data_IF_502374294424
#
_entry.id   IF_502374294424
#
_cell.length_a   1.000
_cell.length_b   1.000
_cell.length_c   1.000
_cell.angle_alpha   90.00
_cell.angle_beta   90.00
_cell.angle_gamma   90.00
#
_symmetry.space_group_name_H-M   'P 1'
#
loop_
_entity.id
_entity.type
_entity.pdbx_description
1 polymer ?
#
# COMPACT_ATOMS: atom_id res chain seq x y z
N UNK A 1 -14.56 -25.91 12.95
CA UNK A 1 -13.94 -26.76 14.21
C UNK A 1 -12.84 -25.95 13.77
N UNK A 2 -11.80 -25.94 14.85
CA UNK A 2 -10.34 -24.83 15.08
C UNK A 2 -9.23 -25.76 15.01
N UNK A 3 -8.60 -25.45 14.36
CA UNK A 3 -7.28 -26.59 14.58
C UNK A 3 -6.25 -26.89 15.78
N UNK A 4 -6.51 -28.65 16.27
CA UNK A 4 -5.84 -28.29 17.17
C UNK A 4 -4.42 -27.53 17.39
N UNK A 5 -3.73 -27.81 16.46
CA UNK A 5 -2.29 -26.77 16.46
C UNK A 5 -2.68 -25.29 17.07
N UNK A 6 -3.85 -24.77 16.59
CA UNK A 6 -4.17 -23.54 17.06
C UNK A 6 -4.67 -23.27 18.69
N UNK A 7 -5.01 -23.97 19.11
CA UNK A 7 -6.00 -24.42 20.27
C UNK A 7 -4.40 -24.51 20.88
N UNK A 8 -3.52 -25.12 20.77
CA UNK A 8 -1.96 -25.40 21.44
C UNK A 8 -0.87 -24.03 21.78
N UNK A 9 -1.33 -23.37 20.40
CA UNK A 9 -0.83 -21.99 19.99
C UNK A 9 -1.64 -21.09 21.35
N UNK A 10 -2.59 -20.73 21.54
CA UNK A 10 -3.80 -19.89 22.41
C UNK A 10 -3.03 -20.54 24.03
N UNK A 11 -2.90 -21.68 24.32
CA UNK A 11 -2.83 -22.36 25.14
C UNK A 11 -0.90 -21.79 25.35
N UNK A 12 -0.11 -21.99 24.45
CA UNK A 12 1.03 -21.50 24.96
C UNK A 12 1.23 -19.75 24.84
N UNK A 13 0.37 -18.98 24.47
CA UNK A 13 0.10 -17.71 25.26
C UNK A 13 -0.55 -17.29 26.25
N UNK A 14 -1.47 -18.10 27.37
CA UNK A 14 -2.17 -18.10 28.35
C UNK A 14 -3.48 -17.44 28.13
N UNK A 15 -3.69 -17.51 26.62
CA UNK A 15 -5.28 -17.20 26.56
C UNK A 15 -6.39 -18.44 27.15
N UNK A 16 -7.02 -18.61 27.50
CA UNK A 16 -8.27 -18.81 27.67
C UNK A 16 -9.73 -19.00 27.59
N UNK A 17 -9.84 -17.84 26.31
CA UNK A 17 -10.49 -17.95 25.03
C UNK A 17 -10.17 -16.85 24.25
N UNK A 18 -10.53 -17.14 22.56
CA UNK A 18 -10.49 -16.25 21.92
C UNK A 18 -11.38 -16.13 20.75
N UNK A 19 -11.42 -14.72 20.38
CA UNK A 19 -12.46 -14.68 19.49
C UNK A 19 -11.51 -13.57 18.04
N UNK A 20 -12.04 -13.62 16.79
CA UNK A 20 -11.54 -12.88 15.66
C UNK A 20 -12.20 -12.55 15.26
N UNK A 21 -12.46 -11.65 14.09
CA UNK A 21 -13.07 -11.11 13.58
C UNK A 21 -12.58 -9.88 12.41
N UNK A 22 -12.73 -10.86 10.86
CA UNK A 22 -12.54 -10.31 9.75
C UNK A 22 -12.90 -9.17 9.84
N UNK A 23 -11.57 -7.65 9.21
CA UNK A 23 -11.42 -7.09 8.51
C UNK A 23 -11.20 -7.09 6.62
N UNK A 24 -12.24 -7.21 6.10
CA UNK A 24 -11.95 -7.29 4.70
C UNK A 24 -12.34 -5.99 3.88
N UNK A 25 -11.60 -6.22 3.13
CA UNK A 25 -11.37 -4.63 2.23
C UNK A 25 -11.26 -5.26 0.67
N UNK A 26 -11.85 -4.41 -0.43
CA UNK A 26 -11.49 -5.24 -1.81
C UNK A 26 -11.94 -6.74 -2.02
N UNK A 27 -12.46 -6.99 -1.55
CA UNK A 27 -12.27 -8.31 -1.39
C UNK A 27 -11.46 -9.53 -1.09
N UNK A 28 -10.55 -8.86 -0.47
CA UNK A 28 -9.04 -9.24 0.64
C UNK A 28 -9.63 -9.24 2.09
N UNK A 29 -8.40 -10.30 3.08
CA UNK A 29 -8.29 -9.86 4.08
C UNK A 29 -7.77 -8.82 4.08
N UNK A 30 -7.71 -7.73 4.92
CA UNK A 30 -6.82 -6.41 5.36
C UNK A 30 -6.53 -6.73 6.42
N UNK A 31 -7.02 -7.36 7.57
CA UNK A 31 -6.54 -7.77 8.52
C UNK A 31 -8.09 -8.61 9.45
N UNK A 32 -7.08 -8.41 11.22
CA UNK A 32 -8.05 -9.29 11.82
C UNK A 32 -8.24 -8.42 13.27
N UNK A 33 -9.13 -7.92 13.92
CA UNK A 33 -9.70 -8.13 15.45
C UNK A 33 -9.43 -8.51 16.07
N UNK A 34 -8.09 -9.09 16.91
CA UNK A 34 -7.99 -10.42 17.89
C UNK A 34 -8.66 -9.82 18.97
N UNK A 35 -9.54 -10.61 19.78
CA UNK A 35 -10.16 -10.43 21.10
C UNK A 35 -9.42 -11.64 21.80
N UNK A 36 -8.81 -11.14 23.05
CA UNK A 36 -7.78 -12.40 24.01
C UNK A 36 -8.89 -12.40 25.27
N UNK A 37 -8.94 -13.55 26.04
CA UNK A 37 -9.55 -13.36 27.39
C UNK A 37 -7.96 -14.58 28.07
N UNK A 38 -8.22 -14.25 29.20
CA UNK A 38 -7.20 -15.22 29.65
C UNK A 38 -8.08 -16.25 30.71
N UNK A 39 -9.43 -15.58 30.57
CA UNK A 39 -9.97 -16.85 31.17
C UNK A 39 -11.06 -17.82 30.03
N UNK A 40 -11.63 -18.45 30.24
CA UNK A 40 -12.64 -19.31 29.56
C UNK A 40 -13.91 -18.40 29.65
N UNK A 41 -14.40 -17.22 28.85
CA UNK A 41 -15.24 -16.84 28.64
C UNK A 41 -16.34 -17.10 27.06
N UNK A 42 -17.47 -17.27 27.15
CA UNK A 42 -18.72 -17.32 26.33
C UNK A 42 -19.29 -15.68 25.94
N UNK A 43 -18.69 -15.39 25.07
CA UNK A 43 -19.60 -14.10 24.01
C UNK A 43 -20.80 -14.56 23.78
N UNK A 44 -21.67 -13.42 23.90
CA UNK A 44 -23.70 -13.87 23.69
C UNK A 44 -23.22 -13.47 22.25
N UNK A 45 -24.40 -14.48 21.50
CA UNK A 45 -24.65 -14.82 20.02
C UNK A 45 -24.45 -12.72 19.42
N UNK A 46 -25.44 -12.14 20.41
CA UNK A 46 -25.57 -10.94 20.32
C UNK A 46 -24.47 -9.71 19.88
N UNK A 47 -23.31 -9.49 20.98
CA UNK A 47 -22.13 -9.33 21.07
C UNK A 47 -21.20 -9.95 19.67
N UNK A 48 -21.38 -10.42 19.17
CA UNK A 48 -20.70 -11.17 18.31
C UNK A 48 -21.42 -10.58 17.00
N UNK A 49 -22.54 -10.23 16.76
CA UNK A 49 -23.19 -9.67 16.17
C UNK A 49 -22.90 -8.62 15.90
N UNK A 50 -23.04 -7.64 16.86
CA UNK A 50 -22.65 -6.27 17.21
C UNK A 50 -21.15 -5.81 16.65
N UNK A 51 -20.53 -7.03 16.98
CA UNK A 51 -18.48 -7.21 16.68
C UNK A 51 -18.96 -6.95 15.04
N UNK A 52 -19.11 -7.82 14.27
CA UNK A 52 -19.14 -7.79 12.95
C UNK A 52 -19.89 -6.77 12.42
N UNK A 53 -20.55 -6.29 13.26
CA UNK A 53 -21.00 -4.95 12.49
C UNK A 53 -19.86 -4.04 12.61
N UNK A 54 -19.58 -4.02 14.02
CA UNK A 54 -18.46 -3.12 14.01
C UNK A 54 -17.36 -3.30 12.86
N UNK A 55 -16.76 -4.13 12.72
CA UNK A 55 -15.94 -4.37 11.18
C UNK A 55 -16.31 -4.21 10.24
N UNK A 56 -17.36 -4.17 9.78
CA UNK A 56 -17.63 -3.74 8.50
C UNK A 56 -17.44 -2.23 8.51
N UNK A 57 -18.03 -1.36 9.70
CA UNK A 57 -17.61 -0.06 10.23
C UNK A 57 -15.88 0.49 9.77
N UNK A 58 -14.95 -0.43 10.52
CA UNK A 58 -13.99 -0.69 10.51
C UNK A 58 -13.39 -0.32 8.38
N UNK A 59 -13.58 -1.89 8.20
CA UNK A 59 -13.29 -1.94 6.91
C UNK A 59 -13.25 -0.66 5.90
N UNK A 60 -14.54 0.24 5.86
CA UNK A 60 -15.17 1.07 5.54
C UNK A 60 -14.32 2.04 5.77
N UNK A 61 -14.25 2.64 6.76
CA UNK A 61 -12.87 3.58 7.36
C UNK A 61 -12.23 3.67 6.85
N UNK A 62 -11.19 2.17 6.71
CA UNK A 62 -10.27 2.34 6.15
C UNK A 62 -10.03 1.94 4.39
N UNK A 63 -11.13 1.46 4.02
CA UNK A 63 -10.79 1.48 2.74
C UNK A 63 -11.18 3.20 2.06
N UNK A 64 -11.90 4.07 3.09
CA UNK A 64 -12.43 5.58 2.75
C UNK A 64 -10.84 6.06 3.01
N UNK A 65 -9.86 5.90 3.91
CA UNK A 65 -8.52 6.90 3.92
C UNK A 65 -7.40 6.25 3.28
N UNK A 66 -7.46 4.93 2.94
CA UNK A 66 -7.13 4.75 1.59
C UNK A 66 -7.04 5.61 0.17
N UNK A 67 -8.38 5.53 0.23
CA UNK A 67 -8.86 5.94 -1.25
C UNK A 67 -8.35 7.94 -1.05
N UNK A 68 -8.99 9.00 0.29
CA UNK A 68 -8.37 9.64 0.23
C UNK A 68 -7.01 9.85 -0.28
N UNK A 69 -6.02 9.11 0.64
CA UNK A 69 -4.32 9.21 0.42
C UNK A 69 -4.32 9.50 -0.57
N UNK A 70 -4.83 7.83 -1.59
CA UNK A 70 -4.68 7.81 -2.93
C UNK A 70 -4.69 8.68 -4.50
N UNK A 71 -5.67 9.59 -3.45
CA UNK A 71 -6.36 10.46 -4.66
C UNK A 71 -5.88 12.26 -4.78
N UNK A 72 -5.04 11.98 -2.85
CA UNK A 72 -4.17 12.92 -2.93
C UNK A 72 -2.78 13.18 -3.26
N UNK A 73 -2.22 11.61 -3.63
CA UNK A 73 -1.06 11.39 -4.20
C UNK A 73 -1.58 11.59 -5.70
N UNK A 74 -2.37 11.44 -6.49
CA UNK A 74 -2.80 11.39 -7.79
C UNK A 74 -2.90 13.09 -8.37
N UNK A 75 -3.65 13.74 -7.35
CA UNK A 75 -3.36 14.80 -7.75
C UNK A 75 -2.69 15.76 -7.65
N UNK A 76 -1.59 15.69 -6.59
CA UNK A 76 -0.29 15.95 -6.43
C UNK A 76 0.66 15.82 -7.98
N UNK A 77 0.56 14.56 -8.29
CA UNK A 77 1.66 14.11 -9.22
C UNK A 77 0.96 14.73 -10.54
N UNK A 78 -0.64 14.71 -10.78
CA UNK A 78 -0.95 15.75 -12.05
C UNK A 78 -0.48 17.16 -12.15
N UNK A 79 -0.82 17.57 -11.18
CA UNK A 79 -0.19 19.06 -10.75
C UNK A 79 1.21 19.68 -11.51
N UNK A 80 1.92 18.45 -10.58
CA UNK A 80 4.03 18.31 -11.05
C UNK A 80 3.55 18.33 -12.34
N UNK A 81 3.25 17.07 -13.27
CA UNK A 81 3.33 16.72 -14.07
C UNK A 81 2.81 17.94 -15.39
N UNK A 82 1.80 18.62 -14.92
CA UNK A 82 1.11 19.66 -15.77
C UNK A 82 1.91 21.28 -15.64
N UNK A 83 3.15 21.19 -14.40
CA UNK A 83 4.14 21.69 -14.23
C UNK A 83 5.22 22.12 -15.24
N UNK A 84 5.38 20.35 -14.90
CA UNK A 84 6.58 19.72 -15.86
C UNK A 84 6.78 20.04 -16.84
N UNK A 85 5.48 20.01 -17.85
CA UNK A 85 5.06 19.88 -19.13
C UNK A 85 4.91 21.13 -19.68
N UNK A 86 4.67 22.22 -19.12
CA UNK A 86 4.78 24.09 -19.30
C UNK A 86 6.34 24.39 -19.26
N UNK A 87 6.82 23.63 -18.20
CA UNK A 87 8.50 24.10 -18.02
C UNK A 87 9.13 23.62 -19.12
N UNK A 88 8.86 22.58 -19.63
CA UNK A 88 9.58 21.63 -20.77
C UNK A 88 9.40 22.21 -22.65
N UNK A 89 8.29 22.88 -21.98
CA UNK A 89 7.58 23.01 -23.62
C UNK A 89 8.19 24.47 -24.41
N UNK A 90 9.09 24.43 -25.56
CA UNK A 90 10.08 25.05 -26.44
C UNK A 90 11.17 25.20 -26.12
N UNK A 91 11.49 24.27 -25.18
CA UNK A 91 12.90 24.03 -24.89
C UNK A 91 13.60 23.42 -25.43
N UNK A 92 15.07 23.71 -26.00
CA UNK A 92 15.95 22.85 -26.89
C UNK A 92 16.73 21.70 -26.24
N UNK A 93 16.99 22.33 -24.97
CA UNK A 93 17.85 21.67 -24.34
C UNK A 93 17.20 20.51 -22.86
N UNK A 94 16.43 19.45 -22.97
CA UNK A 94 15.51 19.22 -22.24
C UNK A 94 16.08 18.34 -21.12
N UNK A 95 17.88 18.00 -20.69
CA UNK A 95 18.51 17.92 -20.16
C UNK A 95 18.76 18.79 -19.05
N UNK A 96 19.20 20.03 -19.54
CA UNK A 96 19.08 20.93 -18.36
C UNK A 96 17.90 21.78 -17.93
N UNK A 97 16.76 22.08 -18.52
CA UNK A 97 15.33 22.06 -17.98
C UNK A 97 14.81 21.02 -17.20
N UNK A 98 15.40 19.37 -17.22
CA UNK A 98 14.86 18.58 -16.61
C UNK A 98 15.71 18.75 -15.31
N UNK A 99 17.02 19.01 -15.30
CA UNK A 99 18.36 19.66 -14.35
C UNK A 99 17.27 20.76 -13.18
N UNK A 100 16.90 21.54 -13.87
CA UNK A 100 16.31 22.67 -13.12
C UNK A 100 14.86 22.84 -12.70
N UNK A 101 14.32 21.44 -12.59
CA UNK A 101 12.85 21.06 -12.09
C UNK A 101 12.84 19.83 -11.32
N UNK A 102 14.00 19.40 -11.10
CA UNK A 102 13.97 18.12 -10.53
C UNK A 102 13.04 18.23 -8.71
N UNK A 103 12.74 19.41 -8.71
CA UNK A 103 11.94 19.70 -7.02
C UNK A 103 10.25 19.15 -7.50
N UNK A 104 10.10 19.36 -8.70
CA UNK A 104 8.70 19.28 -9.39
C UNK A 104 8.98 17.71 -9.50
N UNK A 105 9.76 16.55 -9.89
CA UNK A 105 10.13 15.33 -10.21
C UNK A 105 9.58 14.73 -8.86
N UNK A 106 10.22 15.26 -7.36
CA UNK A 106 10.00 14.74 -6.58
C UNK A 106 8.57 14.48 -6.18
N UNK A 107 7.49 15.23 -6.57
CA UNK A 107 6.05 15.76 -5.99
C UNK A 107 5.42 14.72 -7.28
N UNK A 108 6.09 14.14 -8.14
CA UNK A 108 5.43 13.02 -9.09
C UNK A 108 5.74 11.46 -8.94
N UNK A 109 6.38 11.06 -7.83
CA UNK A 109 6.70 9.89 -7.27
C UNK A 109 7.67 9.57 -5.82
N UNK A 110 6.58 9.40 -4.84
CA UNK A 110 7.69 8.89 -3.56
C UNK A 110 8.91 8.16 -3.52
N UNK A 111 9.73 9.64 -3.76
CA UNK A 111 11.58 9.09 -3.28
C UNK A 111 11.64 10.08 -2.63
N UNK A 112 12.62 9.26 -2.04
CA UNK A 112 14.03 9.94 -1.05
C UNK A 112 14.93 11.00 -1.86
N UNK A 113 15.33 10.23 -3.45
CA UNK A 113 16.25 11.40 -4.10
C UNK A 113 16.20 11.07 -5.75
N UNK A 114 16.55 11.77 -6.15
CA UNK A 114 16.31 11.68 -8.10
C UNK A 114 18.43 12.37 -8.30
N UNK A 115 18.18 11.81 -9.48
CA UNK A 115 19.66 11.77 -10.17
C UNK A 115 18.75 11.68 -11.78
N UNK A 116 19.58 12.53 -12.11
CA UNK A 116 19.55 12.48 -13.92
C UNK A 116 20.69 12.59 -14.54
N UNK A 117 21.27 11.39 -15.40
CA UNK A 117 22.35 11.37 -15.61
C UNK A 117 22.29 11.97 -17.50
N UNK A 118 22.78 12.95 -17.89
CA UNK A 118 22.42 13.50 -19.40
C UNK A 118 24.16 14.01 -20.39
N UNK A 119 24.22 13.52 -21.34
CA UNK A 119 25.31 13.59 -21.84
C UNK A 119 27.05 13.66 -21.24
N UNK A 120 26.60 12.51 -20.37
CA UNK A 120 27.63 11.78 -19.14
C UNK A 120 27.95 12.62 -17.95
N UNK A 121 27.33 13.80 -17.55
CA UNK A 121 26.87 14.70 -16.40
C UNK A 121 25.44 14.10 -15.25
N UNK A 122 25.85 14.28 -14.30
CA UNK A 122 25.23 14.11 -12.78
C UNK A 122 24.51 15.45 -12.74
N UNK A 123 23.15 15.37 -12.43
CA UNK A 123 22.59 16.50 -11.82
C UNK A 123 21.71 15.26 -10.22
N UNK A 124 21.89 16.27 -9.19
CA UNK A 124 21.24 15.53 -8.52
C UNK A 124 20.47 16.22 -7.58
N UNK A 125 18.89 15.48 -6.96
CA UNK A 125 18.38 16.10 -5.89
C UNK A 125 18.08 15.43 -4.51
N UNK A 126 17.83 15.60 -3.66
CA UNK A 126 17.84 14.90 -2.32
C UNK A 126 18.88 13.92 -2.29
N UNK A 127 18.49 13.01 -1.40
CA UNK A 127 19.36 12.22 -1.17
C UNK A 127 19.98 11.14 -2.11
N UNK A 128 20.71 10.88 -2.66
CA UNK A 128 21.42 10.14 -3.62
C UNK A 128 22.40 9.80 -3.30
N UNK A 129 23.20 8.15 -3.83
CA UNK A 129 24.28 7.34 -3.63
C UNK A 129 25.66 8.65 -4.11
N UNK A 130 26.70 7.93 -3.71
CA UNK A 130 27.76 8.52 -4.46
C UNK A 130 28.05 8.71 -6.11
N UNK A 131 28.96 8.84 -6.52
CA UNK A 131 29.12 8.86 -8.13
C UNK A 131 29.17 7.85 -8.42
N UNK A 132 30.09 6.61 -8.09
CA UNK A 132 30.25 5.74 -8.07
C UNK A 132 28.84 4.65 -8.20
N UNK A 133 28.25 4.82 -7.02
CA UNK A 133 27.01 3.87 -6.43
C UNK A 133 26.02 4.75 -7.59
N UNK A 134 25.96 5.84 -8.45
CA UNK A 134 24.55 5.82 -9.36
C UNK A 134 25.54 5.50 -10.78
N UNK A 135 26.53 5.07 -10.81
CA UNK A 135 27.21 4.41 -11.48
C UNK A 135 26.84 3.01 -12.02
N UNK A 136 26.70 2.47 -10.46
CA UNK A 136 26.54 1.32 -10.85
C UNK A 136 24.74 0.96 -10.94
N UNK A 137 24.05 1.76 -9.62
CA UNK A 137 22.63 1.55 -10.01
C UNK A 137 22.67 1.94 -11.88
N UNK A 138 22.81 2.88 -12.62
CA UNK A 138 22.71 2.49 -13.69
C UNK A 138 23.59 1.65 -14.80
N UNK A 139 24.09 0.74 -14.59
CA UNK A 139 24.94 -0.12 -15.05
C UNK A 139 23.73 -1.67 -14.90
N UNK A 140 23.62 -1.60 -13.83
CA UNK A 140 21.93 -2.06 -13.19
C UNK A 140 21.01 -2.28 -14.16
N UNK A 141 20.55 -0.92 -14.30
CA UNK A 141 19.35 -0.23 -15.38
C UNK A 141 19.66 -0.88 -16.43
N UNK A 142 20.53 -0.91 -17.42
CA UNK A 142 21.01 -1.31 -18.60
C UNK A 142 20.43 -2.45 -19.02
N UNK A 143 21.06 -3.35 -17.51
CA UNK A 143 21.48 -4.88 -17.98
C UNK A 143 19.48 -5.43 -17.87
N UNK A 144 19.05 -4.88 -17.08
CA UNK A 144 17.45 -5.69 -16.91
C UNK A 144 16.70 -4.79 -17.77
N UNK A 145 16.87 -4.33 -19.25
CA UNK A 145 16.41 -3.27 -20.63
C UNK A 145 15.23 -2.69 -20.54
N UNK A 146 14.11 -2.30 -21.39
CA UNK A 146 13.37 -1.07 -21.45
C UNK A 146 12.32 -1.89 -21.34
N UNK A 147 12.11 -2.92 -21.36
CA UNK A 147 10.70 -3.42 -21.67
C UNK A 147 9.44 -2.95 -20.41
N UNK A 148 10.15 -3.37 -19.61
CA UNK A 148 9.65 -2.36 -18.52
C UNK A 148 10.80 -1.65 -17.64
N UNK A 149 10.51 -0.55 -16.86
CA UNK A 149 10.88 0.60 -16.03
C UNK A 149 11.67 -0.81 -15.00
N UNK A 150 12.80 -0.49 -15.02
CA UNK A 150 14.10 -1.19 -14.30
C UNK A 150 13.60 -1.17 -12.76
N UNK A 151 13.10 -1.60 -11.82
CA UNK A 151 13.22 -1.31 -10.24
C UNK A 151 13.05 -2.59 -9.61
N UNK A 152 14.04 -1.78 -7.96
CA UNK A 152 13.96 -2.99 -7.22
C UNK A 152 13.91 -2.05 -5.80
N UNK A 153 13.46 -2.87 -5.03
CA UNK A 153 13.53 -1.75 -3.42
C UNK A 153 14.52 -2.96 -2.93
N UNK A 154 15.78 -3.57 -3.19
CA UNK A 154 16.67 -4.45 -2.60
C UNK A 154 18.06 -3.93 -2.66
N UNK A 155 18.68 -3.23 -2.26
CA UNK A 155 19.73 -2.62 -1.84
C UNK A 155 20.84 -3.80 -2.83
N UNK A 156 20.84 -4.29 -2.64
CA UNK A 156 22.34 -5.48 -3.07
C UNK A 156 21.59 -6.20 -4.25
N UNK A 157 20.59 -5.56 -4.98
CA UNK A 157 20.63 -6.17 -6.61
C UNK A 157 21.47 -5.24 -7.58
N UNK A 158 21.68 -3.37 -6.70
CA UNK A 158 22.10 -2.32 -8.07
C UNK A 158 23.05 -1.85 -7.65
N UNK A 159 23.28 -1.65 -5.45
CA UNK A 159 24.62 -0.71 -5.45
C UNK A 159 25.16 -1.84 -5.05
N UNK A 160 26.46 -1.00 -4.52
CA UNK A 160 27.97 -1.30 -4.39
C UNK A 160 27.65 -1.53 -2.62
N UNK A 161 28.34 -3.15 -2.24
CA UNK A 161 28.31 -2.88 -0.35
C UNK A 161 29.24 -1.56 0.25
N UNK A 162 28.45 -0.98 0.94
CA UNK A 162 28.69 0.47 2.04
C UNK A 162 28.76 1.97 0.72
N UNK A 163 28.24 2.11 -0.15
CA UNK A 163 27.94 2.66 -1.35
C UNK A 163 26.49 3.67 -1.64
N UNK A 164 25.69 2.73 -1.16
CA UNK A 164 24.15 3.64 -0.86
C UNK A 164 23.63 4.66 -0.14
N UNK A 165 24.54 4.71 0.95
CA UNK A 165 23.84 5.38 1.96
C UNK A 165 22.88 5.73 2.11
N UNK A 166 22.09 4.60 2.56
CA UNK A 166 20.84 4.02 3.32
C UNK A 166 19.90 3.87 2.21
N UNK A 167 20.38 3.95 1.12
CA UNK A 167 19.15 3.90 -0.49
C UNK A 167 18.94 2.22 -0.39
N UNK A 168 17.66 2.06 -0.44
CA UNK A 168 17.69 0.37 -1.14
C UNK A 168 16.57 0.39 -2.35
N UNK A 169 16.11 1.03 -2.58
CA UNK A 169 15.12 1.34 -3.83
C UNK A 169 15.79 2.08 -4.97
N UNK A 170 15.60 1.48 -6.07
CA UNK A 170 16.02 2.43 -7.10
C UNK A 170 14.94 1.93 -8.21
N UNK A 171 14.43 3.00 -9.02
CA UNK A 171 13.65 2.90 -9.92
C UNK A 171 14.06 3.73 -11.73
N UNK A 172 14.03 3.61 -12.19
CA UNK A 172 14.77 3.74 -13.68
C UNK A 172 14.23 4.30 -14.85
N UNK A 173 14.45 5.44 -15.56
CA UNK A 173 13.65 5.78 -16.59
C UNK A 173 14.68 6.36 -17.85
N UNK A 174 14.83 5.80 -18.72
CA UNK A 174 15.15 5.75 -19.79
C UNK A 174 14.26 6.72 -20.59
N UNK A 175 15.21 8.38 -21.11
CA UNK A 175 14.07 9.15 -21.84
C UNK A 175 14.76 10.23 -23.06
N UNK A 176 16.40 9.86 -23.46
CA UNK A 176 16.67 10.29 -24.12
C UNK A 176 16.84 9.22 -25.09
N UNK A 177 18.27 9.70 -26.78
CA UNK A 177 18.34 9.21 -27.54
C UNK A 177 19.56 8.88 -27.16
N UNK A 178 20.78 9.51 -25.98
CA UNK A 178 22.36 9.54 -25.45
C UNK A 178 21.92 8.65 -24.51
N UNK A 179 21.93 7.89 -23.89
CA UNK A 179 21.65 6.94 -23.16
C UNK A 179 21.54 8.01 -21.36
N UNK A 180 19.98 9.00 -21.56
CA UNK A 180 19.91 9.62 -20.67
C UNK A 180 18.38 8.71 -19.92
N UNK A 181 19.19 9.16 -18.42
CA UNK A 181 18.58 8.71 -17.64
C UNK A 181 18.02 9.02 -16.36
N UNK A 182 17.04 8.96 -15.92
CA UNK A 182 16.61 9.46 -14.80
C UNK A 182 16.44 8.34 -13.73
N UNK A 183 16.94 8.39 -12.37
CA UNK A 183 16.64 7.53 -11.27
C UNK A 183 16.41 7.86 -10.07
N UNK A 184 15.04 7.53 -9.64
CA UNK A 184 14.52 7.82 -8.61
C UNK A 184 14.98 6.64 -7.50
N UNK A 185 15.21 7.18 -5.93
CA UNK A 185 16.38 6.68 -5.10
C UNK A 185 14.39 6.07 -3.84
N UNK A 186 14.76 5.11 -3.14
CA UNK A 186 13.92 5.46 -1.91
C UNK A 186 15.26 4.82 -0.46
N UNK A 187 14.91 5.61 0.48
CA UNK A 187 15.66 5.05 1.57
C UNK A 187 14.93 3.62 2.07
N UNK A 188 16.49 3.49 2.81
CA UNK A 188 16.13 2.06 3.35
C UNK A 188 15.19 1.92 4.90
N UNK A 189 14.17 1.12 4.69
CA UNK A 189 13.23 1.41 5.32
C UNK A 189 13.45 0.24 6.50
N UNK A 190 14.24 0.51 7.70
CA UNK A 190 14.49 -0.65 8.75
C UNK A 190 13.26 -0.52 9.50
N UNK A 191 12.47 -2.00 8.96
CA UNK A 191 11.32 -2.58 9.80
C UNK A 191 11.65 -3.25 11.12
N UNK A 192 11.43 -3.15 12.29
CA UNK A 192 11.79 -3.95 13.21
C UNK A 192 10.48 -4.71 13.49
N UNK A 193 11.04 -5.80 12.50
CA UNK A 193 9.64 -6.53 12.67
C UNK A 193 9.63 -7.41 13.77
N UNK A 194 8.83 -7.07 15.19
CA UNK A 194 8.69 -7.67 16.14
C UNK A 194 7.87 -9.16 16.22
N UNK A 195 8.41 -9.95 15.67
CA UNK A 195 7.87 -11.22 15.84
C UNK A 195 7.39 -11.71 17.34
N UNK A 196 6.18 -12.37 17.89
CA UNK A 196 6.03 -12.99 18.46
C UNK A 196 7.31 -14.52 18.60
N UNK A 197 7.84 -14.46 18.83
CA UNK A 197 9.17 -15.52 18.63
C UNK A 197 10.05 -15.81 17.33
N UNK A 198 10.91 -16.41 17.30
CA UNK A 198 11.98 -16.99 16.41
C UNK A 198 11.41 -17.32 14.99
N UNK A 199 11.58 -16.98 13.88
CA UNK A 199 11.02 -17.16 12.54
C UNK A 199 11.86 -18.32 12.20
N UNK A 200 12.88 -18.44 12.28
CA UNK A 200 13.79 -19.62 11.92
C UNK A 200 13.98 -20.75 12.48
N UNK A 201 13.30 -21.24 13.45
CA UNK A 201 13.05 -22.40 14.32
C UNK A 201 12.39 -23.10 13.56
N UNK A 202 13.12 -24.17 13.61
CA UNK A 202 12.88 -25.10 12.87
C UNK A 202 11.42 -26.45 13.20
N UNK A 203 10.59 -27.16 12.61
CA UNK A 203 10.06 -27.81 12.99
C UNK A 203 10.11 -28.85 14.14
N UNK A 204 9.63 -28.93 15.27
CA UNK A 204 9.89 -29.64 15.98
C UNK A 204 9.76 -31.35 15.56
N UNK A 205 10.42 -32.09 15.92
CA UNK A 205 10.18 -33.99 15.43
C UNK A 205 9.30 -34.20 16.78
N UNK A 206 8.03 -34.66 16.50
CA UNK A 206 7.18 -35.36 17.55
C UNK A 206 7.48 -36.93 17.53
N UNK A 207 6.97 -37.39 18.36
CA UNK A 207 7.93 -38.98 18.32
C UNK A 207 6.69 -39.95 17.30
N UNK A 208 5.56 -39.13 17.04
CA UNK A 208 4.42 -39.56 15.74
C UNK A 208 5.21 -39.29 14.46
N UNK A 209 5.64 -38.75 14.52
CA UNK A 209 6.60 -38.61 12.54
C UNK A 209 6.23 -36.54 12.94
N UNK A 210 6.46 -36.11 11.61
CA UNK A 210 6.75 -34.70 11.60
C UNK A 210 5.38 -33.73 11.87
N UNK A 211 5.23 -33.47 12.89
CA UNK A 211 3.77 -32.71 13.14
C UNK A 211 4.17 -30.80 13.09
N UNK A 212 3.01 -30.32 12.44
CA UNK A 212 3.96 -28.57 12.83
C UNK A 212 3.20 -28.50 14.41
N UNK A 213 4.03 -28.63 15.43
CA UNK A 213 4.01 -27.96 16.66
C UNK A 213 3.96 -26.45 16.78
N UNK A 214 2.73 -25.87 17.51
CA UNK A 214 3.20 -24.44 17.57
C UNK A 214 3.91 -24.02 18.77
N UNK A 215 5.19 -22.71 18.33
CA UNK A 215 5.42 -22.23 19.28
C UNK A 215 5.15 -22.90 20.88
N UNK A 216 6.53 -22.97 21.82
CA UNK A 216 6.19 -22.32 23.30
C UNK A 216 6.76 -21.38 23.71
N UNK A 217 6.76 -20.37 23.35
CA UNK A 217 7.24 -18.95 23.73
C UNK A 217 7.10 -18.27 23.20
N UNK A 218 6.83 -16.94 23.84
CA UNK A 218 6.06 -15.64 22.71
C UNK A 218 7.30 -14.49 22.93
N UNK A 219 8.46 -14.39 23.45
CA UNK A 219 9.08 -13.50 23.86
C UNK A 219 9.47 -12.95 22.51
N UNK A 220 9.54 -11.32 22.33
CA UNK A 220 9.54 -10.69 21.44
C UNK A 220 10.85 -11.16 20.46
N UNK A 221 10.93 -11.57 19.49
CA UNK A 221 11.88 -11.70 18.74
C UNK A 221 11.81 -10.43 17.97
N UNK A 222 12.92 -9.62 17.40
CA UNK A 222 13.13 -8.50 16.90
C UNK A 222 14.27 -8.89 15.24
N UNK A 223 13.56 -8.74 14.62
CA UNK A 223 14.10 -8.87 13.25
C UNK A 223 14.12 -7.29 12.92
N UNK A 224 15.31 -7.03 12.36
CA UNK A 224 15.98 -5.94 11.90
C UNK A 224 16.14 -5.99 10.17
N UNK A 225 14.75 -5.96 9.35
CA UNK A 225 15.50 -6.04 7.90
C UNK A 225 16.11 -5.32 7.09
N UNK A 226 17.29 -5.53 6.66
CA UNK A 226 17.76 -4.26 6.66
C UNK A 226 18.21 -4.29 4.87
N UNK A 227 18.42 -3.34 3.87
CA UNK A 227 18.79 -3.45 2.45
C UNK A 227 17.16 -3.46 1.84
N UNK A 228 16.48 -3.06 2.41
CA UNK A 228 15.15 -3.18 1.64
C UNK A 228 14.41 -1.84 1.69
N UNK A 229 14.09 -1.07 0.60
CA UNK A 229 12.83 0.23 0.45
C UNK A 229 11.54 -0.33 0.56
N UNK A 230 10.39 0.59 0.88
CA UNK A 230 9.38 0.36 0.52
C UNK A 230 9.05 -0.07 -0.85
N UNK A 231 8.57 -1.45 -1.63
CA UNK A 231 7.86 -1.50 -2.76
C UNK A 231 7.69 -0.79 -4.01
N UNK A 232 8.32 -0.65 -5.03
CA UNK A 232 7.11 0.50 -6.16
C UNK A 232 6.56 0.32 -6.36
N UNK A 233 5.02 0.90 -6.07
CA UNK A 233 3.57 -0.16 -6.10
C UNK A 233 3.19 0.49 -7.83
N UNK A 234 2.05 -0.34 -8.08
CA UNK A 234 1.56 -0.17 -9.17
C UNK A 234 1.22 1.39 -10.01
N UNK A 235 1.45 1.78 -9.10
CA UNK A 235 0.75 3.05 -8.80
C UNK A 235 2.17 4.37 -9.38
N UNK A 236 3.01 3.62 -8.23
CA UNK A 236 4.38 4.44 -9.28
C UNK A 236 4.72 3.99 -10.14
N UNK A 237 4.60 2.89 -10.63
CA UNK A 237 5.20 2.43 -11.37
C UNK A 237 4.41 3.10 -13.16
N UNK A 238 3.13 3.08 -12.73
CA UNK A 238 2.37 3.52 -14.19
C UNK A 238 2.63 5.62 -14.04
N UNK A 239 3.02 6.08 -12.98
CA UNK A 239 3.55 7.18 -12.65
C UNK A 239 4.91 7.29 -13.92
N UNK A 240 5.56 6.50 -13.21
CA UNK A 240 7.05 6.40 -14.13
C UNK A 240 6.83 6.71 -15.39
N UNK A 241 6.37 5.55 -15.98
CA UNK A 241 5.91 5.02 -17.29
C UNK A 241 4.93 6.72 -18.25
N UNK A 242 4.44 7.43 -17.62
CA UNK A 242 3.87 8.73 -17.81
C UNK A 242 4.73 9.57 -18.43
N UNK A 243 5.43 9.42 -17.08
CA UNK A 243 6.78 10.44 -16.84
C UNK A 243 7.60 10.02 -18.10
N UNK A 244 8.04 8.75 -18.20
CA UNK A 244 8.96 8.28 -19.67
C UNK A 244 7.93 8.59 -21.00
N UNK A 245 7.14 8.31 -21.33
CA UNK A 245 6.38 9.06 -22.28
C UNK A 245 6.31 10.76 -22.70
N UNK A 246 5.69 11.12 -21.49
CA UNK A 246 6.17 12.46 -21.80
C UNK A 246 7.55 13.43 -21.61
N UNK A 247 9.10 12.94 -21.53
CA UNK A 247 9.97 12.70 -22.59
C UNK A 247 10.40 12.19 -23.73
N UNK A 248 9.93 11.48 -24.05
CA UNK A 248 10.34 10.71 -25.55
C UNK A 248 9.40 10.95 -26.60
N UNK A 249 7.95 11.66 -25.96
CA UNK A 249 7.52 12.00 -27.36
C UNK A 249 7.42 13.46 -27.23
N UNK A 250 7.97 14.16 -28.88
CA UNK A 250 7.23 15.51 -29.29
C UNK A 250 7.27 14.81 -30.64
N UNK A 251 5.81 15.17 -31.70
CA UNK A 251 5.47 16.38 -30.78
C UNK A 251 4.38 16.41 -30.02
N UNK A 252 3.89 16.42 -29.34
CA UNK A 252 2.86 16.98 -28.24
C UNK A 252 0.97 16.32 -29.06
N UNK A 253 0.83 15.22 -28.69
CA UNK A 253 -0.59 15.49 -28.99
C UNK A 253 -1.03 15.46 -27.03
N UNK A 254 -2.14 16.25 -26.76
CA UNK A 254 -2.37 15.90 -25.75
C UNK A 254 -2.53 14.22 -24.98
N UNK A 255 -1.68 13.84 -24.24
CA UNK A 255 -2.43 12.79 -23.26
C UNK A 255 -3.66 12.40 -23.56
N UNK A 256 -4.23 11.43 -24.46
CA UNK A 256 -5.77 10.76 -24.32
C UNK A 256 -5.88 11.54 -22.77
N UNK A 257 -6.89 11.86 -21.99
CA UNK A 257 -7.81 11.95 -21.18
C UNK A 257 -8.09 10.58 -21.44
N UNK A 258 -7.76 9.26 -21.18
CA UNK A 258 -8.55 8.31 -21.24
C UNK A 258 -9.50 8.21 -19.71
N UNK A 259 -10.69 8.78 -20.39
CA UNK A 259 -11.56 8.40 -19.27
C UNK A 259 -11.91 7.02 -19.11
N UNK A 260 -11.54 5.85 -20.32
CA UNK A 260 -11.56 4.92 -20.12
C UNK A 260 -10.79 4.02 -18.88
N UNK A 261 -9.52 4.22 -18.95
CA UNK A 261 -9.10 4.14 -17.98
C UNK A 261 -9.01 4.41 -16.55
N UNK A 262 -9.30 5.59 -16.64
CA UNK A 262 -9.34 6.09 -15.27
C UNK A 262 -10.67 6.21 -14.65
N UNK A 263 -11.58 6.43 -15.65
CA UNK A 263 -13.21 6.25 -15.81
C UNK A 263 -13.97 4.76 -15.46
N UNK A 264 -13.12 4.11 -16.16
CA UNK A 264 -13.74 2.96 -16.04
C UNK A 264 -12.58 1.66 -14.71
N UNK A 265 -11.55 2.23 -14.01
CA UNK A 265 -11.13 2.25 -12.65
C UNK A 265 -11.65 3.24 -11.73
N UNK A 266 -12.39 4.13 -11.83
CA UNK A 266 -13.06 4.67 -11.04
C UNK A 266 -14.87 4.64 -10.98
N UNK A 267 -15.30 4.00 -12.09
CA UNK A 267 -16.60 3.36 -12.27
C UNK A 267 -16.71 1.92 -12.15
N UNK A 268 -15.60 1.34 -12.01
CA UNK A 268 -15.23 -0.15 -11.86
C UNK A 268 -15.25 -0.13 -10.28
N UNK A 269 -14.00 0.78 -9.74
CA UNK A 269 -14.06 0.98 -8.13
C UNK A 269 -15.19 1.69 -7.80
N UNK A 270 -16.30 2.47 -8.11
CA UNK A 270 -17.42 3.05 -7.48
C UNK A 270 -18.38 1.86 -8.39
N UNK A 271 -18.40 1.18 -8.72
CA UNK A 271 -19.53 -0.01 -9.14
C UNK A 271 -19.35 -1.65 -8.14
N UNK A 272 -18.25 -1.32 -7.87
CA UNK A 272 -17.67 -2.42 -6.85
C UNK A 272 -17.89 -2.31 -5.58
N UNK A 273 -17.83 -0.93 -5.01
CA UNK A 273 -17.61 -0.26 -3.93
C UNK A 273 -18.92 -0.12 -3.57
N UNK A 274 -20.28 0.04 -4.90
CA UNK A 274 -21.50 0.10 -4.67
C UNK A 274 -22.14 -0.88 -5.10
N UNK A 275 -21.85 -2.16 -5.32
CA UNK A 275 -22.20 -3.86 -5.23
C UNK A 275 -21.49 -3.85 -3.86
N UNK A 276 -20.48 -3.50 -3.72
CA UNK A 276 -20.16 -4.39 -2.33
C UNK A 276 -20.61 -3.75 -0.58
N UNK A 277 -20.70 -2.36 -1.12
CA UNK A 277 -21.81 -1.48 -0.24
C UNK A 277 -23.12 -2.03 -0.16
N UNK A 278 -23.71 -2.45 -1.05
CA UNK A 278 -24.90 -3.25 -1.61
C UNK A 278 -24.87 -4.44 -0.59
N UNK A 279 -24.21 -5.30 -1.17
CA UNK A 279 -23.98 -6.71 -0.66
C UNK A 279 -24.04 -6.30 0.52
N UNK A 280 -22.88 -5.36 1.60
CA UNK A 280 -23.08 -4.79 2.76
C UNK A 280 -24.48 -4.70 3.88
N UNK A 281 -25.03 -4.15 3.05
CA UNK A 281 -26.43 -3.34 3.14
C UNK A 281 -27.31 -4.25 3.35
N UNK A 282 -27.25 -5.60 2.49
CA UNK A 282 -28.41 -6.86 2.35
C UNK A 282 -27.50 -7.52 3.19
N UNK A 283 -26.13 -7.36 4.00
CA UNK A 283 -25.83 -8.45 4.75
C UNK A 283 -26.20 -7.73 6.20
N UNK A 284 -26.23 -6.29 6.79
CA UNK A 284 -26.91 -5.89 7.65
C UNK A 284 -27.95 -5.62 7.48
N UNK A 285 -28.93 -5.76 6.69
CA UNK A 285 -30.30 -6.27 6.33
C UNK A 285 -31.02 -7.49 7.11
N UNK A 286 -29.97 -8.33 6.48
CA UNK A 286 -29.80 -10.59 6.90
C UNK A 286 -29.66 -10.40 8.50
N UNK A 287 -28.54 -9.71 8.69
CA UNK A 287 -28.35 -9.57 10.42
C UNK A 287 -29.46 -9.07 11.36
N UNK A 288 -29.99 -7.40 10.61
CA UNK A 288 -31.12 -7.26 11.67
C UNK A 288 -32.20 -8.22 11.59
N UNK A 289 -32.49 -8.73 10.57
CA UNK A 289 -34.05 -9.40 10.51
C UNK A 289 -33.57 -11.17 11.34
N UNK A 290 -32.42 -11.07 11.55
CA UNK A 290 -31.53 -12.37 12.62
C UNK A 290 -31.61 -12.03 13.93
N UNK A 291 -31.67 -10.50 13.94
CA UNK A 291 -31.84 -10.22 15.35
C UNK A 291 -33.17 -9.65 16.57
N UNK A 292 -34.22 -10.09 15.75
CA UNK A 292 -35.70 -10.71 15.93
C UNK A 292 -35.98 -10.92 17.20
N UNK A 293 -35.16 -11.08 18.33
CA UNK A 293 -35.23 -11.66 20.03
C UNK A 293 -34.29 -11.02 20.83
N UNK A 294 -33.93 -9.49 20.83
CA UNK A 294 -33.35 -8.63 21.57
C UNK A 294 -34.54 -7.82 22.19
N UNK A 295 -34.29 -7.35 23.50
CA UNK A 295 -35.40 -6.62 23.89
C UNK A 295 -35.49 -5.36 23.62
N UNK A 296 -36.87 -4.52 23.62
CA UNK A 296 -37.31 -3.55 23.02
C UNK A 296 -36.45 -2.53 23.00
N UNK A 297 -35.54 -1.86 24.45
CA UNK A 297 -35.09 -1.08 24.37
C UNK A 297 -33.39 -0.76 24.38
N UNK A 298 -32.88 -2.02 24.09
CA UNK A 298 -31.47 -2.62 23.37
C UNK A 298 -31.87 -2.55 21.94
N UNK A 299 -32.67 -2.76 21.25
CA UNK A 299 -33.05 -2.42 19.83
C UNK A 299 -33.32 -1.30 19.25
N UNK A 300 -34.10 -0.76 20.15
CA UNK A 300 -34.22 0.95 19.72
C UNK A 300 -32.76 1.43 19.93
N UNK A 301 -31.96 1.29 20.85
CA UNK A 301 -30.35 1.98 20.78
C UNK A 301 -29.92 1.29 19.87
N UNK A 302 -29.63 0.22 19.03
CA UNK A 302 -28.80 -0.45 18.00
C UNK A 302 -29.53 0.27 16.78
N UNK A 303 -30.91 -0.02 17.01
CA UNK A 303 -31.39 0.92 15.57
C UNK A 303 -31.41 2.12 15.11
N UNK A 304 -31.00 3.10 16.57
CA UNK A 304 -30.88 4.28 16.43
C UNK A 304 -29.38 4.76 16.32
N UNK A 305 -28.50 3.85 16.42
CA UNK A 305 -27.40 3.59 16.30
C UNK A 305 -26.67 3.20 14.93
N UNK A 306 -27.39 2.49 14.06
CA UNK A 306 -27.67 1.92 12.78
C UNK A 306 -28.49 3.03 11.84
N UNK A 307 -29.51 3.59 12.38
CA UNK A 307 -29.83 4.66 11.51
C UNK A 307 -29.30 6.17 11.42
N UNK A 308 -28.10 6.17 12.65
CA UNK A 308 -26.86 7.54 12.45
C UNK A 308 -26.00 7.57 11.73
N UNK A 309 -25.49 5.79 11.64
CA UNK A 309 -24.60 5.43 10.45
C UNK A 309 -24.82 5.56 9.29
N UNK A 310 -26.09 4.84 8.75
CA UNK A 310 -26.75 5.18 7.52
C UNK A 310 -26.82 7.03 7.46
N UNK A 311 -27.02 7.86 7.78
CA UNK A 311 -27.11 8.82 7.65
C UNK A 311 -25.75 9.50 7.67
N UNK A 312 -24.49 9.48 8.63
CA UNK A 312 -22.96 9.06 8.19
C UNK A 312 -22.60 8.84 6.49
N UNK A 313 -23.48 7.26 6.27
CA UNK A 313 -23.61 6.82 4.86
C UNK A 313 -23.75 7.38 4.42
N UNK A 314 -24.48 8.03 3.70
CA UNK A 314 -25.67 8.89 3.15
C UNK A 314 -24.48 10.14 3.21
N UNK A 315 -24.65 10.77 3.77
CA UNK A 315 -23.37 11.94 3.59
C UNK A 315 -21.97 11.67 2.92
N UNK A 316 -21.28 10.87 3.05
CA UNK A 316 -20.20 10.07 2.84
C UNK A 316 -20.37 10.11 1.40
N UNK A 317 -21.46 9.32 0.88
CA UNK A 317 -22.18 8.97 -0.39
C UNK A 317 -22.14 10.39 -1.47
N UNK A 318 -22.71 11.07 -0.52
CA UNK A 318 -23.33 12.73 -1.69
C UNK A 318 -22.22 13.49 -1.55
N UNK A 319 -21.35 13.57 -0.70
CA UNK A 319 -20.36 14.72 -1.15
C UNK A 319 -21.02 15.96 -0.68
N UNK A 320 -20.34 16.93 0.46
CA UNK A 320 -21.00 18.21 0.53
C UNK A 320 -20.56 19.04 -0.61
N UNK A 321 -21.21 19.48 -1.70
CA UNK A 321 -21.41 20.45 -2.75
C UNK A 321 -20.37 21.55 -1.98
N UNK A 322 -19.16 22.14 -2.37
CA UNK A 322 -18.21 22.62 -2.22
C UNK A 322 -19.15 24.33 -2.22
N UNK A 323 -19.13 24.81 -1.24
CA UNK A 323 -19.32 26.57 -1.31
C UNK A 323 -17.99 26.73 -1.42
#
# INVERSE_FOLDING_TARGET
SVSPVHIEYLKNMGVGASMSISIVGNGRLWGLIACHHREPRLVPPSVRAAADMFSLFVSMRVAAADQTIASLQDDRARDARERLALRLTGQEEIATALADTMDILDAMLPSDGIALRSDGQWSTHGRTPSLDGLSNALQWARRHGVERLPASNMAATWALPDANDGLAGVLAIPFGRRDDWLLFFRAEQVEDVVWAGDPNKPMVPTDDGVRIAPRKSFASWRETVRGHAMPWSEADRNGAERLRWLLQERPWQPLPDDPGNVRDMRMFRRRHVIAEQKSRLDQLGALLDGLGHLGDDQTARIGARIAELEAELRQLMHGNPVE
#
